data_IF_432509249436
#
_entry.id   IF_432509249436
#
_cell.length_a   1.000
_cell.length_b   1.000
_cell.length_c   1.000
_cell.angle_alpha   90.00
_cell.angle_beta   90.00
_cell.angle_gamma   90.00
#
_symmetry.space_group_name_H-M   'P 1'
#
loop_
_entity.id
_entity.type
_entity.pdbx_description
1 polymer ?
#
# COMPACT_ATOMS: atom_id res chain seq x y z
N UNK A 1 -4.89 17.27 45.21
CA UNK A 1 -4.58 19.11 45.34
C UNK A 1 -4.05 19.52 44.69
N UNK A 2 -4.50 20.48 43.04
CA UNK A 2 -3.92 20.91 41.94
C UNK A 2 -3.02 21.76 42.29
N UNK A 3 -1.78 21.93 42.03
CA UNK A 3 -0.42 22.59 42.05
C UNK A 3 -0.81 23.69 40.27
N UNK A 4 -1.12 24.55 40.59
CA UNK A 4 -1.58 25.90 39.56
C UNK A 4 0.06 26.67 39.52
N UNK A 5 0.31 26.82 38.26
CA UNK A 5 1.50 28.23 37.78
C UNK A 5 1.19 28.36 36.50
N UNK A 6 0.68 29.61 35.91
CA UNK A 6 0.49 30.13 34.64
C UNK A 6 1.69 30.98 34.25
N UNK A 7 1.69 31.91 33.01
CA UNK A 7 2.22 32.21 31.65
C UNK A 7 3.70 32.54 31.83
N UNK A 8 4.70 32.05 30.36
CA UNK A 8 5.15 33.38 30.22
C UNK A 8 5.16 33.65 28.98
N UNK A 9 5.28 35.42 28.71
CA UNK A 9 4.73 35.79 27.93
C UNK A 9 5.81 36.26 26.52
N UNK A 10 5.96 35.90 25.22
CA UNK A 10 6.53 36.47 24.74
C UNK A 10 6.60 37.46 23.59
N UNK A 11 6.66 38.39 23.67
CA UNK A 11 6.27 39.67 22.94
C UNK A 11 6.76 39.73 21.73
N UNK A 12 6.83 39.84 20.08
CA UNK A 12 7.41 40.35 19.46
C UNK A 12 6.58 40.94 18.24
N UNK A 13 6.95 42.52 18.34
CA UNK A 13 6.73 43.76 17.32
C UNK A 13 5.74 43.12 16.17
N UNK A 14 4.78 44.25 16.26
CA UNK A 14 4.14 44.70 15.57
C UNK A 14 5.39 45.43 14.27
N UNK A 15 4.63 45.18 12.89
CA UNK A 15 5.06 46.17 11.61
C UNK A 15 3.65 46.47 11.15
N UNK A 16 3.13 47.45 11.48
CA UNK A 16 2.73 48.30 10.27
C UNK A 16 2.75 48.22 8.96
N UNK A 17 2.22 47.97 7.80
CA UNK A 17 2.30 48.37 6.84
C UNK A 17 0.65 49.01 5.67
N UNK A 18 0.81 50.18 4.95
CA UNK A 18 -0.32 51.22 5.06
C UNK A 18 -0.98 50.72 4.36
N UNK A 19 -2.29 51.11 4.68
CA UNK A 19 -3.65 51.58 4.09
C UNK A 19 -3.60 51.86 2.39
N UNK A 20 -3.57 50.98 1.33
CA UNK A 20 -4.30 51.60 0.24
C UNK A 20 -5.82 50.77 -0.44
N UNK A 21 -6.52 51.55 -0.41
CA UNK A 21 -7.95 51.07 -0.74
C UNK A 21 -8.05 50.19 -1.97
N UNK A 22 -8.78 49.20 -2.23
CA UNK A 22 -9.44 48.97 -3.71
C UNK A 22 -10.13 47.55 -3.58
N UNK A 23 -11.44 47.41 -3.58
CA UNK A 23 -12.57 46.27 -3.66
C UNK A 23 -12.60 45.02 -3.35
N UNK A 24 -13.58 45.13 -2.40
CA UNK A 24 -14.21 43.84 -2.29
C UNK A 24 -14.05 42.68 -3.77
N UNK A 25 -13.16 41.94 -4.16
CA UNK A 25 -13.48 40.63 -4.77
C UNK A 25 -14.17 39.76 -3.73
N UNK A 26 -15.07 39.01 -4.52
CA UNK A 26 -15.79 37.78 -3.74
C UNK A 26 -14.99 37.04 -3.43
N UNK A 27 -15.12 36.22 -2.29
CA UNK A 27 -14.16 35.03 -1.70
C UNK A 27 -14.08 33.64 -2.56
N UNK A 28 -13.59 33.48 -3.95
CA UNK A 28 -12.87 32.47 -4.47
C UNK A 28 -12.41 31.24 -3.12
N UNK A 29 -13.39 30.89 -2.28
CA UNK A 29 -12.62 29.80 -1.74
C UNK A 29 -11.94 28.67 -2.67
N UNK A 30 -10.62 28.68 -2.72
CA UNK A 30 -9.88 28.02 -3.74
C UNK A 30 -9.89 26.32 -3.39
N UNK A 31 -10.60 25.86 -3.46
CA UNK A 31 -10.53 24.38 -2.52
C UNK A 31 -8.87 24.33 -2.46
N UNK A 32 -9.20 23.18 -1.74
CA UNK A 32 -7.74 22.81 -0.97
C UNK A 32 -6.93 22.02 -2.45
N UNK A 33 -6.01 22.59 -3.05
CA UNK A 33 -5.14 22.06 -3.67
C UNK A 33 -5.14 19.96 -3.24
N UNK A 34 -6.09 19.83 -4.10
CA UNK A 34 -6.02 18.17 -3.94
C UNK A 34 -4.39 17.96 -3.90
N UNK A 35 -4.28 17.59 -2.57
CA UNK A 35 -2.67 16.90 -2.42
C UNK A 35 -2.64 15.82 -3.62
N UNK A 36 -1.96 16.08 -4.52
CA UNK A 36 -1.84 15.07 -5.67
C UNK A 36 -1.12 13.98 -4.95
N UNK A 37 -2.32 12.86 -5.25
CA UNK A 37 -2.19 11.42 -4.67
C UNK A 37 -1.37 11.31 -5.42
N UNK A 38 -0.02 11.23 -4.85
CA UNK A 38 1.18 10.07 -4.37
C UNK A 38 0.53 8.85 -4.61
N UNK A 39 0.79 8.54 -6.32
CA UNK A 39 0.53 7.59 -6.70
C UNK A 39 1.15 5.86 -6.30
N UNK A 40 1.03 5.17 -5.03
CA UNK A 40 1.81 4.47 -4.38
C UNK A 40 1.50 3.33 -6.00
N UNK A 41 3.10 3.58 -5.86
CA UNK A 41 3.55 2.65 -7.04
C UNK A 41 4.17 1.45 -6.66
N UNK A 42 2.45 0.59 -6.44
CA UNK A 42 2.27 -1.03 -5.93
C UNK A 42 2.96 -2.09 -6.88
N UNK A 43 4.37 -1.38 -7.13
CA UNK A 43 5.48 -2.11 -8.20
C UNK A 43 6.68 -3.00 -7.55
N UNK A 44 6.62 -3.51 -5.81
CA UNK A 44 7.63 -4.11 -5.27
C UNK A 44 7.40 -5.17 -5.95
N UNK A 45 7.00 -5.66 -6.57
CA UNK A 45 6.54 -7.50 -7.46
C UNK A 45 7.29 -7.20 -8.74
N UNK A 46 7.84 -6.25 -9.49
CA UNK A 46 8.26 -6.57 -10.84
C UNK A 46 9.93 -7.42 -11.20
N UNK A 47 10.51 -7.45 -10.08
CA UNK A 47 11.59 -8.05 -9.61
C UNK A 47 11.75 -9.17 -8.95
N UNK A 48 10.29 -9.64 -8.56
CA UNK A 48 10.42 -11.15 -7.84
C UNK A 48 11.25 -12.18 -8.23
N UNK A 49 12.08 -12.45 -7.60
CA UNK A 49 12.68 -14.15 -7.74
C UNK A 49 12.83 -14.82 -6.25
N UNK A 50 12.88 -16.12 -6.98
CA UNK A 50 12.85 -17.04 -5.82
C UNK A 50 14.47 -17.35 -5.67
N UNK A 51 14.77 -17.68 -4.38
CA UNK A 51 16.36 -18.24 -4.53
C UNK A 51 15.93 -19.57 -4.39
N UNK A 52 17.12 -20.26 -5.04
CA UNK A 52 16.87 -21.81 -5.62
C UNK A 52 16.47 -22.72 -3.84
N UNK A 53 15.73 -23.01 -4.01
CA UNK A 53 14.84 -24.35 -3.15
C UNK A 53 14.24 -24.12 -2.09
N UNK A 54 14.33 -22.38 -1.73
CA UNK A 54 13.50 -21.82 -0.87
C UNK A 54 12.32 -21.34 -0.85
N UNK A 55 11.30 -20.56 -0.28
CA UNK A 55 10.11 -19.82 -0.59
C UNK A 55 10.80 -18.39 0.33
N UNK A 56 10.46 -17.50 -1.50
CA UNK A 56 10.86 -15.93 -0.76
C UNK A 56 9.42 -15.22 -1.10
N UNK A 57 9.33 -14.61 0.01
CA UNK A 57 8.52 -13.62 0.35
C UNK A 57 8.15 -12.59 -0.77
N UNK A 58 7.40 -12.21 -0.96
CA UNK A 58 7.33 -10.79 -1.97
C UNK A 58 6.02 -9.65 -1.33
N UNK A 59 6.18 -8.47 -0.79
CA UNK A 59 5.43 -7.57 -0.74
C UNK A 59 4.65 -6.84 -1.66
N UNK A 60 3.82 -6.15 -1.86
CA UNK A 60 3.61 -5.14 -3.09
C UNK A 60 3.99 -3.77 -2.68
N UNK A 61 4.37 -3.40 -1.53
CA UNK A 61 4.35 -2.52 -1.04
C UNK A 61 3.88 -1.69 -0.49
N UNK A 62 1.98 -2.02 -0.48
CA UNK A 62 1.26 -1.38 -0.22
C UNK A 62 0.06 -1.96 0.31
N UNK A 63 -0.90 -1.36 1.35
CA UNK A 63 -1.72 -2.13 2.32
C UNK A 63 -3.33 -1.70 1.19
N UNK A 64 -3.40 -2.95 1.65
CA UNK A 64 -4.61 -2.95 0.65
C UNK A 64 -6.07 -3.56 1.67
N UNK A 65 -7.13 -2.57 1.87
CA UNK A 65 -7.95 -2.72 2.80
C UNK A 65 -9.23 -3.30 1.60
N UNK A 66 -9.73 -4.33 2.72
CA UNK A 66 -10.66 -5.30 2.46
C UNK A 66 -12.43 -4.98 3.00
N UNK A 67 -13.25 -5.75 2.49
CA UNK A 67 -14.48 -5.85 2.61
C UNK A 67 -15.16 -7.23 2.82
N UNK A 68 -15.95 -7.45 3.50
CA UNK A 68 -17.08 -8.58 3.88
C UNK A 68 -17.05 -9.31 2.89
N UNK A 69 -16.71 -11.02 2.73
CA UNK A 69 -16.41 -11.61 1.59
C UNK A 69 -15.44 -11.20 0.16
N UNK A 70 -15.36 -10.11 0.52
CA UNK A 70 -14.33 -9.55 -0.59
C UNK A 70 -12.81 -11.17 -0.94
N UNK A 71 -12.49 -10.97 -1.98
CA UNK A 71 -11.69 -11.71 -2.81
C UNK A 71 -10.60 -11.42 -3.47
N UNK A 72 -9.07 -11.81 -2.79
CA UNK A 72 -8.19 -11.02 -3.35
C UNK A 72 -7.98 -11.96 -4.76
N UNK A 73 -7.43 -11.40 -5.87
CA UNK A 73 -6.54 -12.04 -6.70
C UNK A 73 -4.96 -11.40 -7.12
N UNK A 74 -4.69 -12.20 -7.18
CA UNK A 74 -3.12 -13.08 -8.13
C UNK A 74 -2.59 -13.60 -8.88
N UNK A 75 -1.87 -12.51 -9.79
CA UNK A 75 -1.73 -13.08 -10.89
C UNK A 75 -0.28 -12.53 -11.58
N UNK A 76 0.16 -13.94 -12.15
CA UNK A 76 1.74 -13.83 -12.51
C UNK A 76 1.79 -14.14 -13.49
N UNK A 77 3.11 -13.61 -14.75
CA UNK A 77 3.60 -14.42 -15.85
C UNK A 77 5.28 -14.09 -15.51
N UNK A 78 5.68 -15.45 -15.96
CA UNK A 78 7.40 -15.56 -15.70
C UNK A 78 7.53 -14.97 -16.87
N UNK A 79 8.83 -13.59 -16.94
CA UNK A 79 9.18 -13.20 -18.46
C UNK A 79 10.43 -13.58 -18.74
N UNK A 80 11.19 -14.26 -17.72
CA UNK A 80 12.33 -14.71 -18.10
C UNK A 80 12.86 -16.06 -17.03
N UNK A 81 13.01 -17.37 -17.34
CA UNK A 81 12.78 -18.52 -17.19
C UNK A 81 11.69 -19.54 -17.16
N UNK A 82 12.67 -20.70 -16.09
CA UNK A 82 11.53 -21.17 -15.80
C UNK A 82 9.96 -21.59 -15.22
N UNK A 83 9.58 -22.31 -15.10
CA UNK A 83 8.23 -22.29 -14.37
C UNK A 83 8.38 -22.08 -12.88
N UNK A 84 7.21 -21.32 -12.04
CA UNK A 84 7.59 -21.13 -10.94
C UNK A 84 6.40 -21.30 -9.86
N UNK A 85 6.22 -22.19 -8.46
CA UNK A 85 5.43 -22.18 -7.34
C UNK A 85 5.21 -20.82 -6.69
N UNK A 86 4.03 -20.54 -6.88
CA UNK A 86 3.47 -19.46 -6.26
C UNK A 86 2.40 -20.09 -4.82
N UNK A 87 2.41 -19.53 -3.84
CA UNK A 87 1.35 -19.15 -2.80
C UNK A 87 1.04 -17.87 -2.99
N UNK A 88 0.06 -17.54 -2.06
CA UNK A 88 -1.04 -16.01 -2.10
C UNK A 88 -1.11 -16.26 -0.52
N UNK A 89 -1.31 -15.30 0.21
CA UNK A 89 -1.55 -14.72 0.99
C UNK A 89 -2.63 -14.89 1.11
N UNK A 90 -3.60 -15.01 1.96
CA UNK A 90 -5.09 -14.67 2.55
C UNK A 90 -5.77 -14.57 3.57
N UNK A 91 -6.77 -14.61 3.99
CA UNK A 91 -7.32 -14.45 5.57
C UNK A 91 -8.72 -15.65 5.58
N UNK A 92 -8.79 -15.90 6.66
CA UNK A 92 -10.13 -16.82 6.80
C UNK A 92 -11.55 -16.53 7.20
N UNK A 93 -12.29 -17.06 7.49
CA UNK A 93 -13.62 -16.01 8.22
C UNK A 93 -13.35 -15.50 9.72
N UNK A 94 -12.16 -15.61 10.53
CA UNK A 94 -12.39 -15.26 11.85
C UNK A 94 -11.00 -14.21 11.53
N UNK A 95 -10.41 -13.82 10.22
CA UNK A 95 -9.32 -13.33 9.70
C UNK A 95 -8.15 -13.38 10.11
N UNK A 96 -7.55 -14.43 10.23
CA UNK A 96 -6.50 -15.23 10.75
C UNK A 96 -5.83 -15.17 9.28
N UNK A 97 -4.68 -15.15 9.26
CA UNK A 97 -3.93 -15.30 7.89
C UNK A 97 -3.43 -17.13 7.83
N UNK A 98 -3.45 -17.07 6.15
CA UNK A 98 -3.26 -18.46 5.66
C UNK A 98 -2.76 -18.09 4.48
N UNK A 99 -1.76 -19.54 4.05
CA UNK A 99 -0.81 -19.30 2.81
C UNK A 99 -1.83 -20.02 1.98
N UNK A 100 -2.28 -19.87 0.27
CA UNK A 100 -2.79 -21.10 -0.52
C UNK A 100 -1.98 -22.09 -0.26
N UNK A 101 -2.84 -23.71 -1.56
CA UNK A 101 -1.91 -24.21 -2.03
C UNK A 101 -1.12 -23.77 -3.15
N UNK A 102 0.33 -24.15 -3.39
CA UNK A 102 1.08 -23.75 -4.39
C UNK A 102 0.29 -24.24 -5.95
N UNK A 103 0.89 -23.15 -6.66
CA UNK A 103 0.33 -23.08 -8.12
C UNK A 103 2.02 -23.06 -8.74
N UNK A 104 2.32 -24.17 -9.39
CA UNK A 104 3.59 -23.92 -10.15
C UNK A 104 3.34 -24.18 -11.70
N UNK A 105 3.43 -22.72 -12.02
CA UNK A 105 3.04 -22.75 -13.90
C UNK A 105 3.90 -21.18 -14.24
N UNK A 106 4.04 -21.08 -15.33
CA UNK A 106 4.64 -20.14 -16.05
C UNK A 106 4.37 -18.99 -15.79
N UNK A 107 2.34 -19.28 -15.92
CA UNK A 107 1.57 -17.85 -15.76
C UNK A 107 0.65 -18.69 -15.10
N UNK A 108 -0.51 -17.40 -13.77
CA UNK A 108 -1.10 -18.29 -13.46
C UNK A 108 -1.85 -16.84 -12.49
N UNK A 109 -3.15 -17.52 -12.05
CA UNK A 109 -4.13 -16.68 -11.18
C UNK A 109 -4.64 -17.27 -10.11
N UNK A 110 -4.24 -17.01 -8.85
CA UNK A 110 -5.02 -17.37 -7.87
C UNK A 110 -5.79 -16.56 -7.07
N UNK A 111 -6.82 -16.64 -6.61
CA UNK A 111 -7.89 -16.28 -5.57
C UNK A 111 -8.08 -16.97 -4.78
N UNK A 112 -8.23 -15.86 -3.75
CA UNK A 112 -8.04 -16.28 -1.95
C UNK A 112 -9.36 -15.20 -1.13
N UNK A 113 -9.57 -16.00 -0.12
CA UNK A 113 -10.39 -15.15 0.72
C UNK A 113 -9.34 -13.79 1.47
N UNK A 114 -9.93 -12.73 1.28
CA UNK A 114 -9.54 -11.68 2.04
C UNK A 114 -10.13 -10.70 3.45
N UNK A 115 -11.21 -11.03 2.97
CA UNK A 115 -12.59 -10.27 3.92
C UNK A 115 -12.39 -8.86 4.37
N UNK A 116 -12.91 -8.56 5.74
CA UNK A 116 -12.93 -7.20 6.05
C UNK A 116 -11.60 -6.75 6.62
N UNK A 117 -10.14 -7.04 6.01
CA UNK A 117 -8.89 -7.04 6.70
C UNK A 117 -8.15 -5.78 5.82
N UNK A 118 -7.31 -5.22 6.93
CA UNK A 118 -5.92 -4.21 6.02
C UNK A 118 -5.27 -4.56 6.36
N UNK A 119 -4.10 -5.19 5.24
CA UNK A 119 -3.68 -6.05 4.97
C UNK A 119 -2.55 -5.68 3.52
N UNK A 120 -1.17 -5.86 3.65
CA UNK A 120 -0.71 -6.12 2.39
C UNK A 120 -0.19 -7.33 1.95
N UNK A 121 -0.91 -6.94 0.49
CA UNK A 121 -0.76 -8.39 -0.84
C UNK A 121 0.81 -9.08 -0.43
N UNK A 122 0.62 -10.13 0.00
CA UNK A 122 1.88 -11.27 -0.11
C UNK A 122 2.08 -12.11 -0.92
N UNK A 123 3.30 -13.03 -0.99
CA UNK A 123 3.08 -14.33 -2.07
C UNK A 123 4.39 -14.24 -1.35
N UNK A 124 3.98 -15.90 -1.85
CA UNK A 124 5.53 -16.78 -1.31
C UNK A 124 5.94 -17.20 -2.78
N UNK A 125 7.34 -17.57 -3.28
CA UNK A 125 7.67 -17.76 -4.79
C UNK A 125 8.32 -18.99 -4.30
N UNK A 126 8.76 -19.74 -4.94
CA UNK A 126 9.78 -20.76 -5.03
C UNK A 126 10.19 -21.35 -6.30
N UNK A 127 11.63 -21.54 -6.53
CA UNK A 127 11.24 -21.59 -8.13
C UNK A 127 13.33 -21.68 -8.67
N UNK A 128 13.28 -21.53 -9.75
CA UNK A 128 14.86 -21.12 -10.10
C UNK A 128 14.75 -19.49 -10.58
N UNK A 129 15.94 -19.42 -10.85
CA UNK A 129 16.47 -17.73 -11.39
C UNK A 129 15.43 -17.54 -12.09
N UNK A 130 14.45 -17.67 -12.16
CA UNK A 130 13.39 -16.64 -12.46
C UNK A 130 12.70 -15.73 -12.44
N UNK A 131 12.88 -14.43 -13.23
CA UNK A 131 12.21 -13.13 -13.35
C UNK A 131 10.43 -12.99 -13.46
N UNK A 132 9.66 -12.84 -12.87
CA UNK A 132 8.11 -12.79 -12.69
C UNK A 132 7.68 -10.84 -12.89
N UNK A 133 7.16 -10.90 -13.55
CA UNK A 133 6.47 -9.74 -13.37
C UNK A 133 4.61 -10.04 -13.24
N UNK A 134 3.87 -8.94 -12.36
CA UNK A 134 2.97 -9.34 -12.29
C UNK A 134 2.01 -8.36 -13.19
N UNK A 135 0.49 -9.26 -13.35
CA UNK A 135 0.11 -8.09 -14.15
C UNK A 135 -1.73 -8.41 -13.68
#
# INVERSE_FOLDING_TARGET
MPLSRKPVAGAMCLLAFALTPLVAAPATATPPSAAGRAAAVCEGWKNAGSAPLKWSRVSDGCGHFGANGMKMSYAWKVYRGGSICVRAKGFDARRKEFWSAPLCAKNGKIQVAWGNVAASKEILVKGGPSLLRWN
#
